data_IF_288688076858
#
_entry.id   IF_288688076858
#
_cell.length_a   1.000
_cell.length_b   1.000
_cell.length_c   1.000
_cell.angle_alpha   90.00
_cell.angle_beta   90.00
_cell.angle_gamma   90.00
#
_symmetry.space_group_name_H-M   'P 1'
#
loop_
_entity.id
_entity.type
_entity.pdbx_description
1 polymer ?
#
# COMPACT_ATOMS: atom_id res chain seq x y z
N UNK A 1 -13.75 -0.53 14.51
CA UNK A 1 -12.72 0.20 12.82
C UNK A 1 -12.71 1.34 13.23
N UNK A 2 -13.52 2.22 13.11
CA UNK A 2 -13.69 3.33 12.94
C UNK A 2 -13.04 4.37 14.04
N UNK A 3 -13.85 3.77 15.51
CA UNK A 3 -13.21 4.00 16.51
C UNK A 3 -11.59 3.38 17.06
N UNK A 4 -11.02 2.40 16.36
CA UNK A 4 -9.69 2.64 16.26
C UNK A 4 -8.80 3.43 15.97
N UNK A 5 -9.43 4.26 14.57
CA UNK A 5 -8.53 5.17 14.05
C UNK A 5 -8.76 6.31 14.73
N UNK A 6 -9.80 6.94 15.18
CA UNK A 6 -10.03 7.78 16.34
C UNK A 6 -8.47 7.88 17.09
N UNK A 7 -9.08 6.85 17.92
CA UNK A 7 -7.80 6.66 19.01
C UNK A 7 -6.40 6.43 18.71
N UNK A 8 -6.07 6.16 17.21
CA UNK A 8 -4.71 5.94 16.52
C UNK A 8 -4.90 7.53 16.22
N UNK A 9 -5.00 8.49 15.95
CA UNK A 9 -4.84 9.67 15.48
C UNK A 9 -3.88 10.33 16.27
N UNK A 10 -3.52 10.65 17.71
CA UNK A 10 -2.93 11.26 18.42
C UNK A 10 -1.34 10.85 18.73
N UNK A 11 -1.59 9.34 18.16
CA UNK A 11 -0.07 8.62 18.87
C UNK A 11 0.23 7.74 18.36
N UNK A 12 0.04 7.44 17.14
CA UNK A 12 -0.05 5.93 16.39
C UNK A 12 0.43 6.29 14.96
N UNK A 13 1.83 6.61 15.25
CA UNK A 13 1.98 5.68 13.93
C UNK A 13 3.21 5.02 14.47
N UNK A 14 3.33 3.93 13.42
CA UNK A 14 4.34 2.74 13.51
C UNK A 14 5.40 2.59 12.83
N UNK A 15 6.15 1.74 13.46
CA UNK A 15 8.16 2.51 12.85
C UNK A 15 7.68 1.68 11.46
N UNK A 16 8.57 1.93 10.66
CA UNK A 16 8.34 1.33 8.84
C UNK A 16 8.45 -0.42 9.31
N UNK A 17 9.81 -0.53 9.78
CA UNK A 17 9.76 -1.65 10.05
C UNK A 17 9.13 -2.50 10.72
N UNK A 18 8.29 -2.40 11.56
CA UNK A 18 6.94 -3.31 11.92
C UNK A 18 5.69 -3.24 10.47
N UNK A 19 5.88 -2.11 10.30
CA UNK A 19 4.29 -2.33 9.18
C UNK A 19 4.70 -3.04 7.73
N UNK A 20 6.44 -3.06 7.95
CA UNK A 20 7.14 -4.26 6.90
C UNK A 20 7.04 -5.25 7.23
N UNK A 21 7.58 -5.84 8.73
CA UNK A 21 6.69 -7.13 8.72
C UNK A 21 5.53 -8.11 8.43
N UNK A 22 4.68 -6.33 8.83
CA UNK A 22 3.01 -6.99 8.95
C UNK A 22 2.83 -7.26 7.65
N UNK A 23 3.12 -6.53 6.61
CA UNK A 23 2.52 -6.66 5.19
C UNK A 23 3.44 -7.18 4.73
N UNK A 24 4.02 -7.79 5.26
CA UNK A 24 5.26 -9.57 4.23
C UNK A 24 4.01 -10.51 4.75
N UNK A 25 3.78 -10.87 5.97
CA UNK A 25 3.09 -11.78 6.58
C UNK A 25 1.24 -11.51 5.47
N UNK A 26 1.01 -10.61 5.66
CA UNK A 26 0.11 -10.71 4.51
C UNK A 26 0.23 -11.13 2.88
N UNK A 27 1.24 -10.38 2.68
CA UNK A 27 1.50 -10.97 0.93
C UNK A 27 1.80 -12.71 1.17
N UNK A 28 2.69 -13.10 2.39
CA UNK A 28 2.38 -14.44 2.34
C UNK A 28 1.17 -15.20 2.12
N UNK A 29 0.08 -15.06 2.80
CA UNK A 29 -1.02 -14.97 2.94
C UNK A 29 -1.42 -14.82 1.07
N UNK A 30 -1.45 -13.70 0.79
CA UNK A 30 -1.88 -13.64 -0.84
C UNK A 30 -1.19 -14.78 -1.38
N UNK A 31 -0.11 -14.90 -1.33
CA UNK A 31 1.21 -16.32 -1.97
C UNK A 31 0.06 -17.94 -2.22
N UNK A 32 -0.13 -17.93 -0.88
CA UNK A 32 -1.13 -18.88 -0.57
C UNK A 32 -1.97 -18.92 -1.59
N UNK A 33 -2.84 -18.23 -1.66
CA UNK A 33 -4.04 -18.02 -2.22
C UNK A 33 -3.65 -18.30 -3.81
N UNK A 34 -2.98 -17.41 -4.41
CA UNK A 34 -2.85 -16.86 -5.84
C UNK A 34 -1.17 -17.69 -6.30
N UNK A 35 -0.61 -18.28 -5.44
CA UNK A 35 0.54 -19.18 -6.04
C UNK A 35 1.65 -18.04 -6.72
N UNK A 36 2.17 -18.53 -8.07
CA UNK A 36 3.29 -17.56 -8.89
C UNK A 36 2.46 -16.89 -9.51
N UNK A 37 1.19 -16.26 -9.56
CA UNK A 37 0.79 -14.70 -9.88
C UNK A 37 0.52 -14.14 -9.35
N UNK A 38 1.09 -13.98 -7.98
CA UNK A 38 1.49 -12.73 -7.17
C UNK A 38 2.83 -12.57 -6.43
N UNK A 39 3.56 -11.88 -7.41
CA UNK A 39 4.67 -11.42 -7.09
C UNK A 39 5.09 -10.14 -6.45
N UNK A 40 5.85 -10.14 -5.12
CA UNK A 40 6.36 -8.83 -4.22
C UNK A 40 7.87 -8.67 -4.55
N UNK A 41 8.28 -7.39 -4.28
CA UNK A 41 9.88 -7.17 -4.31
C UNK A 41 9.78 -6.21 -3.10
N UNK A 42 10.32 -6.23 -2.08
CA UNK A 42 10.42 -4.85 -0.59
C UNK A 42 11.75 -5.00 -0.88
N UNK A 43 12.17 -3.25 -1.34
CA UNK A 43 13.33 -3.03 -1.01
C UNK A 43 13.17 -1.99 -0.47
N UNK A 44 13.71 -1.93 1.21
CA UNK A 44 13.94 -0.66 1.80
C UNK A 44 15.37 -0.63 2.60
N UNK A 45 15.94 0.11 2.05
CA UNK A 45 17.16 0.87 3.05
C UNK A 45 16.88 0.91 4.77
N UNK A 46 17.96 0.31 5.34
CA UNK A 46 18.01 -0.23 7.08
C UNK A 46 17.68 1.29 7.15
N UNK A 47 18.56 2.43 6.64
CA UNK A 47 18.80 3.90 7.57
C UNK A 47 16.94 4.02 7.48
N UNK A 48 15.95 3.56 6.85
CA UNK A 48 14.74 4.04 6.86
C UNK A 48 13.62 3.13 7.70
N UNK A 49 13.79 2.25 7.97
CA UNK A 49 13.32 0.90 9.12
C UNK A 49 13.07 1.80 10.03
N UNK A 50 13.41 3.32 10.89
CA UNK A 50 13.67 4.01 11.86
C UNK A 50 12.16 5.06 11.42
N UNK A 51 12.28 4.87 9.96
CA UNK A 51 10.90 5.92 9.92
C UNK A 51 9.42 5.53 10.20
N UNK A 52 8.63 6.57 10.51
CA UNK A 52 7.04 6.87 10.64
C UNK A 52 6.11 6.30 10.01
N UNK A 53 5.07 5.67 9.70
CA UNK A 53 4.18 5.15 8.73
C UNK A 53 2.94 5.23 9.65
N UNK A 54 1.67 5.89 9.03
CA UNK A 54 0.29 5.37 9.52
C UNK A 54 0.02 3.97 9.53
N UNK A 55 -0.72 2.96 10.53
CA UNK A 55 -0.75 1.71 10.66
C UNK A 55 -1.36 1.49 9.25
N UNK A 56 -1.60 0.30 8.77
CA UNK A 56 -2.01 -0.71 7.22
C UNK A 56 -2.21 -0.04 6.25
N UNK A 57 -1.31 1.17 6.33
CA UNK A 57 -1.01 1.92 4.98
C UNK A 57 -0.34 0.88 3.83
N UNK A 58 0.23 0.41 4.53
CA UNK A 58 1.22 -0.55 3.00
C UNK A 58 0.08 -2.01 2.58
N UNK A 59 -0.49 -2.13 3.80
CA UNK A 59 -1.76 -3.58 3.41
C UNK A 59 -2.59 -2.97 2.93
N UNK A 60 -3.42 -1.12 3.15
CA UNK A 60 -4.12 -1.16 2.02
C UNK A 60 -3.93 -1.00 0.75
N UNK A 61 -2.36 -0.59 0.40
CA UNK A 61 -1.51 -0.39 -1.03
C UNK A 61 -1.66 -1.84 -2.05
N UNK A 62 -1.79 -2.71 -0.92
CA UNK A 62 -1.60 -3.99 -1.37
C UNK A 62 -3.20 -4.36 -2.18
N UNK A 63 -3.70 -4.84 -0.98
CA UNK A 63 -5.15 -4.73 -1.08
C UNK A 63 -5.83 -4.29 -2.17
N UNK A 64 -5.62 -3.00 -2.49
CA UNK A 64 -6.20 -1.87 -3.61
C UNK A 64 -5.43 -2.78 -4.90
N UNK A 65 -4.49 -3.31 -5.04
CA UNK A 65 -3.26 -3.65 -6.05
C UNK A 65 -4.41 -5.01 -6.60
N UNK A 66 -4.98 -5.80 -5.17
CA UNK A 66 -5.37 -7.05 -5.50
C UNK A 66 -6.79 -7.08 -6.01
N UNK A 67 -7.63 -6.03 -5.35
CA UNK A 67 -8.98 -5.97 -5.78
C UNK A 67 -8.89 -5.09 -7.05
N UNK A 68 -8.08 -4.47 -7.69
CA UNK A 68 -8.15 -3.72 -8.80
C UNK A 68 -8.16 -4.34 -10.36
N UNK A 69 -7.23 -5.41 -10.20
CA UNK A 69 -6.39 -6.13 -10.78
C UNK A 69 -6.90 -7.71 -11.00
N UNK A 70 -6.92 -7.97 -11.96
CA UNK A 70 -6.98 -9.68 -12.70
C UNK A 70 -5.29 -10.36 -11.99
N UNK A 71 -5.82 -11.15 -10.88
CA UNK A 71 -4.89 -11.96 -11.00
C UNK A 71 -4.38 -13.44 -11.27
N UNK A 72 -3.86 -13.79 -11.80
CA UNK A 72 -4.50 -15.20 -12.12
C UNK A 72 -2.79 -15.96 -12.85
N UNK A 73 -2.43 -17.25 -13.92
CA UNK A 73 -1.24 -17.33 -14.34
C UNK A 73 -1.18 -16.76 -15.71
N UNK A 74 -1.90 -16.07 -16.03
CA UNK A 74 -1.69 -15.78 -17.59
C UNK A 74 -1.48 -13.96 -17.32
N UNK A 75 -1.53 -13.60 -16.25
CA UNK A 75 -1.46 -12.06 -15.46
C UNK A 75 -0.87 -11.89 -14.05
N UNK A 76 -0.40 -12.60 -13.96
CA UNK A 76 0.63 -12.10 -12.75
C UNK A 76 0.70 -10.85 -11.98
N UNK A 77 0.43 -10.35 -10.69
CA UNK A 77 0.58 -9.44 -10.22
C UNK A 77 1.61 -9.07 -9.47
N UNK A 78 2.57 -8.17 -10.09
CA UNK A 78 4.05 -7.52 -9.91
C UNK A 78 3.36 -6.51 -8.43
N UNK A 79 3.83 -6.16 -7.49
CA UNK A 79 4.38 -5.32 -6.12
C UNK A 79 5.47 -4.93 -6.11
N UNK A 80 5.77 -3.50 -6.31
CA UNK A 80 6.93 -3.49 -5.59
C UNK A 80 6.80 -2.21 -4.51
N UNK A 81 7.43 -2.47 -3.45
CA UNK A 81 7.84 -1.68 -2.43
C UNK A 81 9.65 -1.01 -2.04
N UNK A 82 9.33 0.44 -2.46
CA UNK A 82 10.75 1.15 -2.66
C UNK A 82 10.83 2.46 -1.71
N UNK A 83 11.89 3.00 -1.68
CA UNK A 83 11.70 4.62 -1.02
C UNK A 83 12.57 5.18 -2.18
N UNK A 84 11.63 6.28 -2.39
CA UNK A 84 12.76 7.30 -3.19
C UNK A 84 12.00 9.13 -2.98
N UNK A 85 13.28 9.76 -2.14
CA UNK A 85 13.11 10.97 -1.70
C UNK A 85 12.03 10.86 -0.54
N UNK A 86 12.44 10.29 0.62
CA UNK A 86 11.98 10.29 1.96
C UNK A 86 10.65 9.75 1.21
N UNK A 87 9.98 9.34 0.46
CA UNK A 87 8.76 9.31 -0.42
C UNK A 87 8.52 7.44 0.20
N UNK A 88 7.75 6.73 0.63
CA UNK A 88 7.63 4.95 0.50
C UNK A 88 7.06 4.99 -1.32
N UNK A 89 7.40 4.32 -1.83
CA UNK A 89 6.92 3.99 -3.32
C UNK A 89 6.42 2.26 -3.29
N UNK A 90 5.23 2.84 -3.58
CA UNK A 90 4.44 1.25 -3.77
C UNK A 90 3.82 1.43 -5.47
N UNK A 91 4.46 0.12 -6.61
CA UNK A 91 4.16 0.18 -7.78
C UNK A 91 3.48 -1.27 -8.27
N UNK A 92 2.10 -1.06 -9.16
CA UNK A 92 2.11 -2.36 -8.84
C UNK A 92 1.69 -2.34 -10.81
N UNK A 93 2.20 -3.81 -11.50
CA UNK A 93 1.49 -3.50 -13.02
C UNK A 93 -0.16 -3.54 -13.16
N UNK A 94 -0.80 -3.13 -13.82
CA UNK A 94 -1.70 -2.97 -14.27
C UNK A 94 -2.70 -3.95 -15.12
N UNK A 95 -3.45 -4.85 -14.68
CA UNK A 95 -4.34 -5.49 -15.67
C UNK A 95 -5.80 -5.55 -14.88
N UNK A 96 -6.54 -4.17 -15.16
CA UNK A 96 -7.55 -4.07 -14.77
C UNK A 96 -8.40 -4.81 -14.61
N UNK A 97 -9.64 -5.10 -13.80
CA UNK A 97 -10.75 -5.98 -14.39
C UNK A 97 -11.83 -5.20 -14.67
N UNK A 98 -12.37 -6.02 -15.69
CA UNK A 98 -13.47 -5.79 -17.21
C UNK A 98 -14.25 -4.96 -16.20
N UNK A 99 -15.06 -5.53 -15.26
CA UNK A 99 -16.01 -5.10 -14.44
C UNK A 99 -15.60 -4.97 -12.85
N UNK A 100 -15.83 -3.49 -12.81
CA UNK A 100 -15.53 -3.23 -11.26
C UNK A 100 -16.58 -3.41 -10.18
N UNK A 101 -16.53 -3.80 -9.46
CA UNK A 101 -17.85 -4.21 -8.37
C UNK A 101 -18.25 -2.40 -8.04
N UNK A 102 -19.06 -1.71 -8.20
CA UNK A 102 -19.74 -0.33 -8.00
C UNK A 102 -19.37 0.36 -6.37
N UNK A 103 -19.32 -1.05 -5.46
CA UNK A 103 -18.54 -0.51 -4.41
C UNK A 103 -17.21 -0.59 -4.10
N UNK A 104 -16.51 -0.91 -5.30
CA UNK A 104 -15.21 -0.51 -4.73
C UNK A 104 -14.83 0.89 -5.33
N UNK A 105 -14.72 1.52 -4.13
CA UNK A 105 -14.66 3.20 -4.61
C UNK A 105 -12.95 3.66 -3.69
N UNK A 106 -12.41 2.88 -3.56
CA UNK A 106 -10.77 2.91 -3.64
C UNK A 106 -11.28 3.68 -1.78
N UNK A 107 -12.36 3.31 -1.07
CA UNK A 107 -12.70 3.87 0.12
C UNK A 107 -10.96 4.01 1.18
N UNK A 108 -10.47 2.66 1.07
CA UNK A 108 -9.22 2.58 2.10
C UNK A 108 -8.04 3.46 1.64
N UNK A 109 -7.62 3.88 0.21
CA UNK A 109 -6.72 4.68 -0.19
C UNK A 109 -7.22 6.20 0.40
N UNK A 110 -8.20 6.41 0.22
CA UNK A 110 -8.92 7.98 0.45
C UNK A 110 -8.99 7.93 1.70
N UNK A 111 -9.33 7.00 2.85
CA UNK A 111 -9.23 7.46 4.03
C UNK A 111 -7.34 7.44 4.79
N UNK A 112 -6.53 6.82 4.20
CA UNK A 112 -5.42 6.79 4.38
C UNK A 112 -5.21 8.13 3.88
N UNK A 113 -5.24 8.77 2.40
CA UNK A 113 -4.90 9.79 1.91
C UNK A 113 -5.34 10.67 2.44
N UNK A 114 -6.82 11.05 3.53
CA UNK A 114 -6.84 11.63 4.34
C UNK A 114 -6.19 12.38 5.37
N UNK A 115 -6.27 11.40 6.02
CA UNK A 115 -5.21 11.14 7.30
C UNK A 115 -4.10 11.44 7.37
N UNK A 116 -3.28 11.41 6.14
CA UNK A 116 -2.10 12.06 5.92
C UNK A 116 -1.97 13.23 5.52
N UNK A 117 -3.17 13.92 5.08
CA UNK A 117 -3.06 15.32 4.71
C UNK A 117 -3.54 15.99 6.29
N UNK A 118 -4.70 15.55 6.68
CA UNK A 118 -5.36 16.41 8.27
C UNK A 118 -4.48 16.14 9.36
N UNK A 119 -3.59 15.05 9.60
CA UNK A 119 -2.59 14.68 10.74
C UNK A 119 -1.15 15.03 10.82
N UNK A 120 -0.56 15.39 9.33
CA UNK A 120 0.46 15.68 9.26
C UNK A 120 0.58 16.75 7.88
N UNK A 121 -0.57 17.19 7.23
CA UNK A 121 -0.12 17.86 6.19
C UNK A 121 0.32 17.61 5.16
N UNK A 122 0.55 15.98 5.01
CA UNK A 122 1.09 15.39 3.72
C UNK A 122 0.06 15.17 2.46
N UNK A 123 0.62 14.98 1.39
CA UNK A 123 -0.52 14.78 0.39
C UNK A 123 0.32 13.26 -0.30
N UNK A 124 -0.37 12.35 -0.30
CA UNK A 124 -0.48 11.18 -0.97
C UNK A 124 -0.68 11.47 -2.03
N UNK A 125 0.70 10.89 -3.22
CA UNK A 125 0.82 11.09 -4.53
C UNK A 125 0.24 9.76 -5.70
N UNK A 126 -0.53 10.08 -5.97
CA UNK A 126 -1.08 8.97 -6.77
C UNK A 126 -0.97 9.22 -8.62
N UNK A 127 0.19 8.08 -8.96
CA UNK A 127 -0.22 8.44 -10.33
C UNK A 127 -0.66 7.21 -11.49
N UNK A 128 -0.83 7.06 -12.51
CA UNK A 128 -1.39 6.03 -13.35
C UNK A 128 -0.75 6.71 -14.91
N UNK A 129 0.17 5.18 -15.32
CA UNK A 129 0.24 5.28 -16.25
C UNK A 129 -0.73 3.81 -17.28
N UNK A 130 -0.21 3.49 -18.38
CA UNK A 130 -0.30 2.32 -19.25
C UNK A 130 -0.33 1.22 -18.90
N UNK A 131 0.71 1.29 -17.87
CA UNK A 131 0.78 -0.38 -17.60
C UNK A 131 1.40 -0.39 -16.13
N UNK A 132 1.32 0.43 -15.48
CA UNK A 132 1.25 0.55 -14.22
C UNK A 132 0.57 1.85 -13.07
N UNK A 133 0.27 1.57 -11.73
CA UNK A 133 -0.18 2.25 -10.98
C UNK A 133 0.70 2.62 -9.69
N UNK A 134 1.42 4.17 -9.30
CA UNK A 134 2.15 4.33 -8.44
C UNK A 134 1.50 5.22 -7.39
N UNK A 135 1.92 4.55 -5.83
CA UNK A 135 1.37 5.34 -4.84
C UNK A 135 2.82 6.42 -4.23
N UNK A 136 2.86 7.69 -3.70
CA UNK A 136 4.25 8.01 -2.82
C UNK A 136 3.30 8.68 -1.79
N UNK A 137 3.75 7.94 -0.48
CA UNK A 137 3.69 8.22 0.67
C UNK A 137 5.09 8.77 1.34
N UNK A 138 4.35 9.98 1.83
CA UNK A 138 5.79 11.06 2.22
C UNK A 138 5.88 9.91 3.82
N UNK A 139 7.10 10.10 3.89
CA UNK A 139 7.73 8.73 5.42
C UNK A 139 7.91 9.83 6.34
N UNK A 140 7.29 9.61 7.93
CA UNK A 140 7.29 10.60 8.92
C UNK A 140 8.47 10.29 9.71
N UNK A 141 9.91 11.20 9.64
CA UNK A 141 10.97 11.21 10.10
C UNK A 141 11.25 11.40 11.77
#
# INVERSE_FOLDING_TARGET
MYRYFLKLEKHTLVMLEEELEFVSKYCDLLRERFGESFVTDIDIPDKYHGARIIPCTLQVMVENAVKHNVVNSSSALHISIGVGMRHIVVRNNLNPKKTEPEVSTGTGLQNISRQYEILFNRRVVTGKTASEFIVRIHLIL
#
